data_IF_959393719005
#
_entry.id   IF_959393719005
#
_cell.length_a   1.000
_cell.length_b   1.000
_cell.length_c   1.000
_cell.angle_alpha   90.00
_cell.angle_beta   90.00
_cell.angle_gamma   90.00
#
_symmetry.space_group_name_H-M   'P 1'
#
loop_
_entity.id
_entity.type
_entity.pdbx_description
1 polymer ?
#
# COMPACT_ATOMS: atom_id res chain seq x y z
N UNK A 1 -2.04 -1.92 34.48
CA UNK A 1 -0.74 -1.81 33.77
C UNK A 1 -0.24 -0.71 32.92
N UNK A 2 0.85 0.15 34.01
CA UNK A 2 1.34 1.31 33.25
C UNK A 2 1.60 1.25 32.47
N UNK A 3 0.97 1.77 30.80
CA UNK A 3 1.94 1.98 29.37
C UNK A 3 3.13 2.68 29.48
N UNK A 4 3.82 1.89 29.06
CA UNK A 4 5.34 2.84 28.87
C UNK A 4 4.76 4.23 28.21
N UNK A 5 4.85 4.90 28.85
CA UNK A 5 4.59 6.53 28.79
C UNK A 5 5.61 7.55 27.91
N UNK A 6 6.67 6.51 27.32
CA UNK A 6 7.20 7.19 26.53
C UNK A 6 7.32 6.97 24.55
N UNK A 7 6.00 6.32 24.31
CA UNK A 7 5.88 5.80 22.58
C UNK A 7 5.01 7.65 22.24
N UNK A 8 5.43 8.06 21.72
CA UNK A 8 5.18 9.00 21.27
C UNK A 8 3.84 9.12 20.00
N UNK A 9 4.52 7.65 19.13
CA UNK A 9 3.32 7.31 17.92
C UNK A 9 2.11 6.69 18.83
N UNK A 10 0.64 6.78 18.58
CA UNK A 10 -0.43 6.82 19.27
C UNK A 10 -0.82 5.55 17.98
N UNK A 11 -1.18 4.11 18.60
CA UNK A 11 -1.85 2.68 18.32
C UNK A 11 -0.49 3.06 16.92
N UNK A 12 0.45 2.87 17.72
CA UNK A 12 1.36 1.91 16.36
C UNK A 12 1.97 0.68 15.92
N UNK A 13 1.30 -0.09 16.80
CA UNK A 13 0.91 -1.63 17.00
C UNK A 13 -0.84 -2.00 16.44
N UNK A 14 -1.28 -1.02 16.09
CA UNK A 14 -2.74 -1.56 15.76
C UNK A 14 -3.64 -2.27 17.02
N UNK A 15 -3.23 -2.65 17.75
CA UNK A 15 -3.61 -3.28 18.59
C UNK A 15 -5.27 -2.72 19.57
N UNK A 16 -5.54 -1.56 19.16
CA UNK A 16 -7.21 -1.33 19.03
C UNK A 16 -8.23 -1.84 18.01
N UNK A 17 -7.42 -2.61 17.31
CA UNK A 17 -8.21 -3.18 15.86
C UNK A 17 -8.89 -2.12 14.84
N UNK A 18 -8.65 -0.88 15.03
CA UNK A 18 -8.68 0.21 14.33
C UNK A 18 -7.55 1.32 13.55
N UNK A 19 -8.20 2.24 13.20
CA UNK A 19 -6.92 3.20 12.77
C UNK A 19 -7.04 4.60 13.37
N UNK A 20 -7.31 4.32 14.84
CA UNK A 20 -7.09 5.69 15.18
C UNK A 20 -5.93 6.03 15.70
N UNK A 21 -5.86 7.25 15.16
CA UNK A 21 -4.91 8.46 15.38
C UNK A 21 -3.94 8.27 14.16
N UNK A 22 -4.78 7.45 12.98
CA UNK A 22 -4.39 7.32 11.57
C UNK A 22 -5.33 7.75 10.96
N UNK A 23 -4.28 8.50 9.55
CA UNK A 23 -5.08 9.06 8.69
C UNK A 23 -4.82 8.39 7.34
N UNK A 24 -5.82 7.49 6.66
CA UNK A 24 -5.83 7.20 5.44
C UNK A 24 -6.01 7.99 4.28
N UNK A 25 -5.37 8.12 3.56
CA UNK A 25 -5.53 8.65 1.95
C UNK A 25 -6.61 8.38 1.24
N UNK A 26 -6.76 9.09 0.05
CA UNK A 26 -7.71 8.86 -0.86
C UNK A 26 -7.48 8.44 -2.05
N UNK A 27 -8.01 7.21 -2.75
CA UNK A 27 -8.16 6.22 -2.27
C UNK A 27 -7.85 5.72 -0.63
N UNK A 28 -8.81 5.00 0.06
CA UNK A 28 -8.18 4.54 1.61
C UNK A 28 -8.60 3.08 1.21
N UNK A 29 -7.64 2.04 0.73
CA UNK A 29 -7.73 0.42 0.57
C UNK A 29 -6.77 0.44 1.62
N UNK A 30 -7.41 0.55 2.56
CA UNK A 30 -6.59 0.36 4.36
C UNK A 30 -7.35 -0.11 5.15
N UNK A 31 -7.15 -1.06 6.42
CA UNK A 31 -7.35 -2.03 7.23
C UNK A 31 -6.71 -2.81 8.28
N UNK A 32 -7.29 -2.37 9.70
CA UNK A 32 -6.43 -3.27 10.33
C UNK A 32 -6.71 -4.83 10.54
N UNK A 33 -6.00 -5.59 10.42
CA UNK A 33 -6.44 -7.30 10.25
C UNK A 33 -5.77 -7.71 11.09
N UNK A 34 -6.44 -9.41 11.68
CA UNK A 34 -5.65 -10.35 12.28
C UNK A 34 -4.65 -10.80 11.30
N UNK A 35 -4.22 -12.40 11.80
CA UNK A 35 -3.71 -13.30 11.18
C UNK A 35 -4.63 -13.95 10.23
N UNK A 36 -5.57 -14.30 11.21
CA UNK A 36 -6.84 -15.39 10.43
C UNK A 36 -7.40 -14.43 9.12
N UNK A 37 -7.68 -13.28 8.96
CA UNK A 37 -7.47 -12.37 7.87
C UNK A 37 -6.87 -13.08 6.68
N UNK A 38 -6.11 -13.71 6.35
CA UNK A 38 -5.00 -13.59 5.66
C UNK A 38 -4.93 -15.39 5.59
N UNK A 39 -4.56 -15.94 3.74
CA UNK A 39 -4.86 -17.40 3.88
C UNK A 39 -3.95 -17.65 2.66
N UNK A 40 -2.17 -18.27 3.16
CA UNK A 40 -2.00 -18.74 4.62
C UNK A 40 -1.78 -17.27 5.41
N UNK A 41 -2.28 -17.45 7.01
CA UNK A 41 -2.08 -16.70 7.73
C UNK A 41 -0.48 -16.36 7.56
N UNK A 42 -0.95 -14.85 8.14
CA UNK A 42 0.31 -13.90 8.46
C UNK A 42 0.50 -13.38 9.71
N UNK A 43 1.62 -13.73 10.44
CA UNK A 43 1.29 -13.66 11.78
C UNK A 43 2.33 -12.31 11.91
N UNK A 44 1.56 -11.40 12.76
CA UNK A 44 1.76 -9.72 13.31
C UNK A 44 2.80 -10.39 14.15
N UNK A 45 4.18 -9.04 14.13
CA UNK A 45 5.12 -8.73 14.57
C UNK A 45 5.34 -8.80 16.23
N UNK A 46 4.05 -8.02 16.51
CA UNK A 46 3.68 -7.78 17.95
C UNK A 46 1.99 -8.02 18.17
N UNK A 47 1.47 -8.48 18.94
CA UNK A 47 0.17 -8.69 19.51
C UNK A 47 -0.64 -9.41 18.21
N UNK A 48 -1.81 -9.41 17.75
CA UNK A 48 -2.26 -10.08 17.14
C UNK A 48 -3.05 -9.17 16.00
N UNK A 49 -2.60 -7.91 15.92
CA UNK A 49 -3.42 -7.06 14.24
C UNK A 49 -2.08 -6.33 13.82
N UNK A 50 -2.01 -6.05 12.85
CA UNK A 50 -1.21 -4.93 12.08
C UNK A 50 -2.41 -4.32 10.84
N UNK A 51 -1.37 -3.34 10.28
CA UNK A 51 -2.31 -2.51 8.93
C UNK A 51 -1.81 -3.19 7.87
N UNK A 52 -2.87 -3.62 6.84
CA UNK A 52 -2.83 -3.76 5.51
C UNK A 52 -2.70 -2.42 5.13
N UNK A 53 -1.95 -1.99 3.87
CA UNK A 53 -2.03 -1.06 2.75
C UNK A 53 -2.36 -2.00 1.71
N UNK A 54 -3.40 -1.58 0.79
CA UNK A 54 -3.08 -2.54 -0.24
C UNK A 54 -3.95 -1.24 -1.78
N UNK A 55 -3.53 -1.97 -2.75
CA UNK A 55 -3.45 -1.33 -4.35
C UNK A 55 -5.12 -1.69 -4.21
N UNK A 56 -5.40 -2.80 -3.88
CA UNK A 56 -6.55 -4.00 -3.89
C UNK A 56 -6.64 -4.33 -5.03
N UNK A 57 -7.96 -5.30 -4.98
CA UNK A 57 -8.19 -5.92 -6.60
C UNK A 57 -9.23 -4.60 -7.61
N UNK A 58 -8.49 -4.34 -8.47
CA UNK A 58 -9.00 -3.50 -9.72
C UNK A 58 -8.70 -2.00 -9.19
N UNK A 59 -8.82 -1.21 -10.46
CA UNK A 59 -8.32 -0.03 -10.63
C UNK A 59 -9.29 1.04 -9.92
N UNK A 60 -8.06 1.27 -8.85
CA UNK A 60 -9.08 2.43 -7.60
C UNK A 60 -8.97 3.49 -7.56
N UNK A 61 -8.03 4.47 -8.44
CA UNK A 61 -7.89 5.85 -9.36
C UNK A 61 -7.86 5.17 -10.70
N UNK A 62 -8.36 6.29 -11.76
CA UNK A 62 -8.43 6.38 -12.74
C UNK A 62 -7.27 6.51 -12.89
N UNK A 63 -6.62 5.69 -14.92
CA UNK A 63 -5.70 5.06 -15.52
C UNK A 63 -4.42 6.03 -15.56
N UNK A 64 -4.08 7.17 -14.70
CA UNK A 64 -3.30 8.06 -15.01
C UNK A 64 -3.20 8.91 -13.78
N UNK A 65 -2.21 8.25 -13.02
CA UNK A 65 -1.47 8.60 -11.54
C UNK A 65 -0.01 9.12 -12.16
N UNK A 66 0.32 9.84 -11.16
CA UNK A 66 1.52 10.22 -10.97
C UNK A 66 2.89 9.40 -10.75
N UNK A 67 3.91 9.68 -11.69
CA UNK A 67 5.20 8.66 -11.84
C UNK A 67 5.59 9.17 -9.76
N UNK A 68 5.47 8.48 -9.30
CA UNK A 68 5.91 8.60 -8.01
C UNK A 68 7.36 7.95 -7.35
N UNK A 69 7.98 7.15 -8.30
CA UNK A 69 9.35 6.80 -7.86
C UNK A 69 10.07 7.40 -9.13
N UNK A 70 9.65 8.33 -10.00
CA UNK A 70 10.59 9.01 -11.09
C UNK A 70 10.99 7.98 -11.95
N UNK A 71 10.36 6.61 -12.14
CA UNK A 71 11.24 6.28 -13.54
C UNK A 71 10.80 6.22 -14.88
N UNK A 72 9.69 7.32 -14.62
CA UNK A 72 8.88 7.71 -16.47
C UNK A 72 8.09 6.89 -16.62
N UNK A 73 7.07 5.89 -15.91
CA UNK A 73 5.94 5.40 -16.09
C UNK A 73 5.22 6.11 -14.92
N UNK A 74 3.66 6.12 -15.21
CA UNK A 74 2.78 6.26 -14.05
C UNK A 74 2.35 5.20 -13.08
N UNK A 75 2.24 5.11 -12.05
CA UNK A 75 1.71 4.40 -10.80
C UNK A 75 0.18 4.62 -10.62
N UNK A 76 -0.35 3.81 -10.91
CA UNK A 76 -2.18 3.64 -11.24
C UNK A 76 -2.73 3.67 -10.13
N UNK A 77 -2.90 2.71 -9.18
CA UNK A 77 -3.23 2.75 -8.12
C UNK A 77 -2.06 3.23 -6.87
N UNK A 78 -2.50 3.88 -6.08
CA UNK A 78 -1.50 4.40 -4.61
C UNK A 78 -2.53 4.27 -3.49
N UNK A 79 -2.42 3.16 -2.55
CA UNK A 79 -2.81 3.58 -0.83
C UNK A 79 -1.71 4.09 -0.16
N UNK A 80 -2.04 5.51 0.66
CA UNK A 80 -1.35 5.90 1.65
C UNK A 80 -2.04 5.75 3.14
N UNK A 81 -1.23 6.02 4.05
CA UNK A 81 -1.94 6.16 5.61
C UNK A 81 -0.27 7.08 6.33
N UNK A 82 -1.02 8.05 7.34
CA UNK A 82 0.22 8.46 7.84
C UNK A 82 -0.41 8.83 9.30
N UNK A 83 0.62 9.43 9.90
CA UNK A 83 0.30 10.16 11.22
C UNK A 83 1.35 11.28 12.26
N UNK A 84 0.37 12.50 12.37
CA UNK A 84 1.12 13.64 12.56
C UNK A 84 1.75 13.30 13.95
N UNK A 85 2.74 13.60 14.36
CA UNK A 85 3.36 13.92 15.78
C UNK A 85 4.86 14.62 16.25
N UNK A 86 4.50 14.88 17.22
CA UNK A 86 5.51 16.11 17.58
C UNK A 86 6.42 15.72 18.78
N UNK A 87 7.72 15.98 18.64
CA UNK A 87 9.05 15.73 19.17
C UNK A 87 9.22 17.08 20.11
N UNK A 88 8.97 16.94 21.39
CA UNK A 88 9.26 18.10 22.09
C UNK A 88 11.00 18.72 22.87
N UNK A 89 11.24 19.82 23.16
CA UNK A 89 12.52 20.30 23.04
C UNK A 89 12.94 18.75 24.33
N UNK A 90 14.43 17.99 24.37
CA UNK A 90 14.74 17.12 25.03
C UNK A 90 13.94 15.35 24.69
N UNK A 91 13.00 15.99 23.57
CA UNK A 91 12.83 14.05 23.34
C UNK A 91 13.44 14.03 22.00
N UNK A 92 14.26 14.71 21.43
CA UNK A 92 15.23 14.64 20.02
C UNK A 92 16.70 14.52 20.30
N UNK A 93 17.80 13.30 20.34
CA UNK A 93 17.12 12.80 19.12
C UNK A 93 16.51 11.98 19.56
N UNK A 94 15.32 11.09 19.08
CA UNK A 94 14.87 9.96 19.13
C UNK A 94 14.89 8.80 17.90
N UNK A 95 14.45 7.54 18.12
CA UNK A 95 15.08 6.48 17.57
C UNK A 95 13.30 6.03 17.03
N UNK A 96 13.04 6.55 15.52
CA UNK A 96 12.05 5.77 15.05
C UNK A 96 12.09 4.19 14.94
N UNK A 97 11.15 3.34 14.72
CA UNK A 97 11.24 1.83 14.66
C UNK A 97 10.13 1.31 13.98
N UNK A 98 10.49 0.23 13.11
CA UNK A 98 8.99 -0.28 12.75
C UNK A 98 9.26 -1.97 11.91
N UNK A 99 8.24 -2.41 12.09
CA UNK A 99 8.34 -3.49 11.45
C UNK A 99 7.31 -3.70 9.99
N UNK A 100 7.79 -4.30 9.14
CA UNK A 100 7.26 -4.17 7.38
C UNK A 100 7.55 -5.29 7.04
N UNK A 101 6.30 -5.73 6.04
CA UNK A 101 6.39 -6.73 5.19
C UNK A 101 5.52 -6.11 3.40
N UNK A 102 6.56 -6.05 2.53
CA UNK A 102 6.03 -6.03 1.52
C UNK A 102 5.35 -7.18 0.94
N UNK A 103 4.31 -7.17 -0.02
CA UNK A 103 3.03 -8.00 -0.70
C UNK A 103 2.96 -8.25 -2.24
N UNK A 104 3.18 -8.43 -2.93
CA UNK A 104 2.89 -8.31 -4.67
C UNK A 104 2.46 -9.40 -5.21
N UNK A 105 2.10 -9.45 -6.28
CA UNK A 105 1.38 -10.41 -7.43
C UNK A 105 2.11 -9.90 -8.46
N UNK A 106 3.36 -9.48 -8.43
CA UNK A 106 4.20 -9.16 -9.36
C UNK A 106 5.77 -9.50 -9.37
N UNK A 107 6.42 -10.11 -10.21
CA UNK A 107 8.22 -10.24 -10.36
C UNK A 107 8.75 -10.12 -11.90
N UNK A 108 7.80 -9.72 -12.62
CA UNK A 108 8.68 -9.90 -13.93
C UNK A 108 7.88 -9.14 -15.16
N UNK A 109 7.00 -8.28 -14.62
CA UNK A 109 6.12 -6.97 -15.58
C UNK A 109 6.10 -5.64 -14.81
N UNK A 110 5.64 -5.34 -14.26
CA UNK A 110 5.65 -4.48 -13.39
C UNK A 110 6.77 -3.88 -12.16
N UNK A 111 7.30 -2.76 -11.93
CA UNK A 111 7.99 -2.59 -10.63
C UNK A 111 7.06 -1.93 -9.25
N UNK A 112 6.36 -2.49 -9.08
CA UNK A 112 5.33 -2.41 -7.95
C UNK A 112 6.61 -1.53 -6.76
N UNK A 113 6.14 -0.87 -5.67
CA UNK A 113 6.90 -0.54 -4.70
C UNK A 113 6.55 0.07 -3.63
N UNK A 114 7.04 0.47 -2.56
CA UNK A 114 6.57 1.18 -1.25
C UNK A 114 7.18 2.45 -0.73
N UNK A 115 6.86 2.97 -0.66
CA UNK A 115 7.74 4.48 -0.27
C UNK A 115 7.28 4.70 1.80
N UNK A 116 8.08 5.08 2.38
CA UNK A 116 7.88 5.61 3.79
C UNK A 116 8.47 6.91 3.69
N UNK A 117 7.92 7.93 4.01
CA UNK A 117 8.02 9.04 4.25
C UNK A 117 8.76 9.82 5.66
N UNK A 118 8.94 10.79 6.15
CA UNK A 118 9.21 11.56 6.96
C UNK A 118 9.49 13.24 6.30
N UNK A 119 8.24 13.99 7.02
CA UNK A 119 8.26 15.33 6.05
C UNK A 119 8.55 15.47 5.04
N UNK A 120 7.78 14.13 4.33
CA UNK A 120 8.27 14.00 2.93
C UNK A 120 9.60 13.56 2.32
N UNK A 121 10.51 13.59 3.29
CA UNK A 121 11.45 12.97 2.54
C UNK A 121 11.64 11.32 3.00
N UNK A 122 12.00 10.38 1.81
CA UNK A 122 11.99 9.60 1.95
C UNK A 122 12.89 8.51 2.55
N UNK A 123 12.45 7.73 4.09
CA UNK A 123 13.62 7.98 5.08
C UNK A 123 13.57 5.78 4.67
N UNK A 124 12.62 5.46 3.87
CA UNK A 124 12.93 3.68 3.41
C UNK A 124 11.59 3.53 2.10
N UNK A 125 12.53 2.89 1.46
CA UNK A 125 11.65 2.66 -0.08
C UNK A 125 12.12 1.03 -0.31
N UNK A 126 11.45 0.53 -1.16
CA UNK A 126 11.39 -0.84 -1.94
C UNK A 126 10.65 -0.88 -3.09
N UNK A 127 11.45 -2.09 -3.89
CA UNK A 127 10.16 -2.02 -5.43
C UNK A 127 10.50 -3.66 -5.76
N UNK A 128 10.01 -4.29 -6.75
CA UNK A 128 10.07 -5.61 -6.72
C UNK A 128 11.38 -6.19 -7.50
N UNK A 129 12.04 -6.94 -7.13
CA UNK A 129 13.45 -7.53 -7.72
C UNK A 129 12.49 -8.06 -9.37
N UNK A 130 13.25 -7.18 -10.16
CA UNK A 130 12.84 -8.35 -11.62
C UNK A 130 13.25 -7.51 -12.70
N UNK A 131 13.90 -7.81 -14.39
CA UNK A 131 13.28 -6.98 -15.23
C UNK A 131 12.33 -6.28 -15.20
N UNK A 132 11.97 -5.58 -15.01
CA UNK A 132 10.65 -4.13 -15.53
C UNK A 132 11.29 -3.43 -16.75
N UNK A 133 10.43 -3.04 -17.53
CA UNK A 133 10.80 -1.88 -18.60
C UNK A 133 10.82 -0.33 -18.01
N UNK A 134 10.34 -0.30 -16.83
CA UNK A 134 10.72 0.65 -16.13
C UNK A 134 10.91 0.62 -14.49
N UNK A 135 11.89 -0.02 -14.24
CA UNK A 135 12.91 0.06 -12.90
C UNK A 135 12.34 1.09 -12.49
N UNK A 136 11.97 0.63 -11.05
CA UNK A 136 12.14 1.66 -10.24
C UNK A 136 13.63 1.85 -9.84
N UNK A 137 13.90 3.52 -9.75
CA UNK A 137 15.14 3.52 -8.65
C UNK A 137 15.42 3.53 -7.26
N UNK A 138 14.17 2.40 -6.74
CA UNK A 138 14.37 2.26 -5.42
C UNK A 138 14.91 1.23 -5.25
N UNK A 139 15.49 0.63 -4.15
CA UNK A 139 16.05 -0.64 -4.05
C UNK A 139 15.42 -2.12 -4.01
N UNK A 140 15.89 -2.67 -4.44
CA UNK A 140 14.71 -4.42 -4.38
C UNK A 140 14.75 -4.68 -2.97
N UNK A 141 13.47 -4.72 -2.78
CA UNK A 141 12.82 -6.01 -1.88
C UNK A 141 14.06 -7.22 -1.62
N UNK A 142 14.00 -7.94 -0.41
CA UNK A 142 14.19 -9.36 0.13
C UNK A 142 12.78 -10.22 -1.05
N UNK A 143 13.91 -11.22 -1.44
CA UNK A 143 13.29 -12.21 -2.58
C UNK A 143 11.57 -12.64 -1.28
N UNK A 144 10.92 -12.87 -2.50
CA UNK A 144 9.44 -13.29 -2.08
C UNK A 144 9.60 -14.56 -1.63
N UNK A 145 8.61 -14.87 -0.73
CA UNK A 145 8.46 -16.78 -0.77
C UNK A 145 7.79 -17.53 -1.44
N UNK A 146 7.11 -16.97 -2.65
CA UNK A 146 6.46 -17.35 -3.75
C UNK A 146 5.66 -17.99 -3.49
N UNK A 147 4.77 -17.78 -2.01
CA UNK A 147 3.41 -18.54 -1.53
C UNK A 147 1.90 -17.26 -1.98
N UNK A 148 1.07 -17.82 -2.89
CA UNK A 148 -0.04 -16.53 -2.91
C UNK A 148 -0.58 -16.63 -1.74
N UNK A 149 -0.91 -15.22 -1.15
CA UNK A 149 -1.80 -14.83 -0.10
C UNK A 149 -3.36 -14.55 -0.55
N UNK A 150 -3.96 -14.46 0.31
CA UNK A 150 -5.39 -14.24 -0.08
C UNK A 150 -5.94 -13.34 1.38
N UNK A 151 -6.84 -12.37 1.08
CA UNK A 151 -7.44 -11.71 2.39
C UNK A 151 -8.88 -11.70 1.88
N UNK A 152 -8.98 -12.12 3.08
CA UNK A 152 -10.44 -12.17 3.25
C UNK A 152 -10.79 -11.16 5.01
N UNK A 153 -11.74 -10.48 4.47
CA UNK A 153 -11.82 -9.11 5.53
C UNK A 153 -13.75 -8.88 5.24
N UNK A 154 -14.21 -7.98 6.07
CA UNK A 154 -15.27 -7.51 6.09
C UNK A 154 -14.73 -5.64 5.19
N UNK A 155 -13.62 -5.38 5.78
CA UNK A 155 -13.17 -3.83 5.13
C UNK A 155 -13.12 -4.03 3.26
N UNK A 156 -12.31 -2.69 2.95
CA UNK A 156 -11.83 -2.42 1.84
C UNK A 156 -10.71 -3.30 0.96
N UNK A 157 -9.68 -4.04 2.06
CA UNK A 157 -8.92 -4.64 1.80
C UNK A 157 -9.56 -6.11 1.34
N UNK A 158 -10.27 -6.63 1.21
CA UNK A 158 -11.33 -7.98 1.12
C UNK A 158 -11.36 -8.20 -0.33
N UNK A 159 -10.36 -9.16 -0.59
CA UNK A 159 -10.87 -9.56 -1.69
C UNK A 159 -8.90 -9.56 -2.36
N UNK A 160 -8.01 -8.54 -1.84
CA UNK A 160 -6.78 -8.35 -2.06
C UNK A 160 -6.03 -10.14 -2.25
N UNK A 161 -5.68 -9.91 -3.64
CA UNK A 161 -4.35 -11.08 -3.64
C UNK A 161 -3.17 -10.90 -4.06
N UNK A 162 -2.07 -11.39 -3.16
CA UNK A 162 -0.66 -11.09 -3.72
C UNK A 162 0.18 -12.92 -4.30
N UNK A 163 0.05 -12.78 -5.44
CA UNK A 163 0.60 -14.13 -6.10
C UNK A 163 1.89 -14.84 -6.13
N UNK A 164 2.62 -13.30 -5.92
CA UNK A 164 4.28 -13.52 -5.86
C UNK A 164 4.54 -13.58 -4.66
N UNK A 165 3.94 -13.24 -3.55
CA UNK A 165 4.20 -13.78 -1.87
C UNK A 165 4.71 -12.31 -1.46
N UNK A 166 5.21 -12.86 -0.13
CA UNK A 166 5.64 -12.14 1.01
C UNK A 166 7.04 -11.43 1.01
N UNK A 167 7.85 -10.95 1.29
CA UNK A 167 9.07 -10.62 1.97
C UNK A 167 8.93 -11.12 3.20
N UNK A 168 8.18 -11.74 4.42
CA UNK A 168 8.41 -12.15 5.61
C UNK A 168 8.83 -10.40 6.19
N UNK A 169 8.29 -10.18 7.35
CA UNK A 169 8.11 -9.32 7.97
C UNK A 169 9.79 -8.43 8.43
N UNK A 170 9.89 -7.23 8.08
CA UNK A 170 11.52 -6.98 8.00
C UNK A 170 11.66 -5.59 9.69
N UNK A 171 12.70 -5.74 10.08
CA UNK A 171 12.71 -4.50 10.67
C UNK A 171 13.29 -3.05 10.43
N UNK A 172 12.72 -1.82 10.68
CA UNK A 172 13.88 -0.65 9.98
C UNK A 172 13.67 0.31 11.56
N UNK A 173 14.57 1.12 11.61
CA UNK A 173 14.92 2.14 12.50
C UNK A 173 15.58 3.36 11.73
N UNK A 174 15.09 4.29 12.28
CA UNK A 174 15.48 5.54 11.63
C UNK A 174 16.05 6.89 12.73
N UNK A 175 17.16 7.87 12.78
CA UNK A 175 17.12 8.82 14.02
C UNK A 175 16.28 9.92 13.64
N UNK A 176 15.67 10.57 14.16
CA UNK A 176 14.95 11.46 14.36
C UNK A 176 15.56 12.81 15.11
N UNK A 177 16.24 13.74 14.85
CA UNK A 177 17.33 14.92 15.37
C UNK A 177 15.96 16.15 15.45
N UNK A 178 15.12 16.63 15.05
CA UNK A 178 14.63 17.61 14.66
C UNK A 178 13.75 17.96 15.75
N UNK A 179 13.45 18.62 16.76
CA UNK A 179 12.10 18.78 17.15
C UNK A 179 11.20 19.25 16.40
N UNK A 180 9.77 19.58 16.88
CA UNK A 180 9.27 20.17 15.83
C UNK A 180 7.68 19.41 15.92
N UNK A 181 6.91 19.74 14.95
CA UNK A 181 5.76 18.61 14.41
C UNK A 181 6.34 18.28 13.39
N UNK A 182 6.33 16.92 12.93
CA UNK A 182 6.40 15.81 12.13
C UNK A 182 5.18 14.80 11.54
N UNK A 183 5.30 14.63 10.00
CA UNK A 183 4.71 13.51 9.54
C UNK A 183 5.10 12.53 8.95
N UNK A 184 4.65 11.41 9.69
CA UNK A 184 4.97 10.15 8.90
C UNK A 184 4.14 9.31 8.41
N UNK A 185 4.42 9.38 6.68
CA UNK A 185 3.45 8.69 5.92
C UNK A 185 4.36 7.05 5.34
N UNK A 186 3.18 6.27 5.14
CA UNK A 186 3.33 4.85 4.32
C UNK A 186 2.78 5.28 3.08
N UNK A 187 3.34 4.48 1.95
CA UNK A 187 2.71 4.66 0.45
C UNK A 187 2.69 2.97 0.28
N UNK A 188 2.31 2.82 -0.89
CA UNK A 188 2.40 1.27 -1.45
C UNK A 188 1.73 1.69 -3.01
N UNK A 189 2.49 1.64 -4.21
CA UNK A 189 2.29 2.39 -5.36
C UNK A 189 2.11 0.48 -6.20
N UNK A 190 0.79 0.55 -7.29
CA UNK A 190 0.60 0.06 -8.31
C UNK A 190 1.24 0.40 -9.68
N UNK A 191 2.39 -0.04 -10.53
CA UNK A 191 3.14 0.23 -11.54
C UNK A 191 2.62 0.00 -12.61
N UNK A 192 2.03 1.16 -13.71
CA UNK A 192 1.48 0.77 -14.54
C UNK A 192 0.48 -0.07 -14.85
N UNK A 193 0.06 -0.72 -13.99
CA UNK A 193 -1.16 -1.72 -14.16
C UNK A 193 -2.42 -1.52 -12.81
N UNK A 194 -3.35 -2.00 -12.89
CA UNK A 194 -4.53 -1.87 -11.68
C UNK A 194 -4.91 -2.96 -11.39
N UNK A 195 -4.36 -3.69 -11.95
CA UNK A 195 -5.12 -5.39 -12.03
C UNK A 195 -4.04 -6.44 -11.05
N UNK A 196 -3.28 -6.31 -10.57
CA UNK A 196 -2.20 -6.73 -10.02
C UNK A 196 -2.25 -6.19 -8.73
N UNK A 197 -2.39 -6.77 -7.49
CA UNK A 197 -2.43 -6.49 -6.61
C UNK A 197 -1.21 -6.12 -5.72
N UNK A 198 -1.05 -5.11 -4.91
CA UNK A 198 0.88 -4.97 -4.38
C UNK A 198 0.15 -4.36 -2.78
N UNK A 199 0.70 -4.90 -1.55
CA UNK A 199 0.34 -4.45 -0.34
C UNK A 199 1.40 -4.00 0.47
N UNK A 200 1.14 -3.35 1.32
CA UNK A 200 2.36 -2.92 2.26
C UNK A 200 2.17 -3.77 3.69
N UNK A 201 2.20 -4.18 4.61
CA UNK A 201 1.99 -4.77 5.88
C UNK A 201 2.63 -3.90 6.99
N UNK A 202 1.96 -2.92 7.79
CA UNK A 202 3.03 -2.42 8.95
C UNK A 202 2.63 -2.75 10.59
N UNK A 203 3.21 -2.84 11.05
CA UNK A 203 3.17 -2.89 12.29
C UNK A 203 4.51 -2.62 13.80
N UNK A 204 4.16 -2.85 15.06
CA UNK A 204 5.16 -2.21 15.90
C UNK A 204 6.33 -1.11 15.79
N UNK A 205 5.08 -0.13 14.96
CA UNK A 205 5.70 1.75 15.00
C UNK A 205 5.88 2.15 16.45
N UNK A 206 7.35 2.88 17.03
CA UNK A 206 7.46 3.23 17.93
C UNK A 206 8.29 4.39 17.90
N UNK A 207 8.29 5.51 18.42
CA UNK A 207 9.51 6.42 18.50
C UNK A 207 9.87 6.35 20.29
N UNK A 208 11.01 5.87 20.18
CA UNK A 208 11.82 6.17 21.52
C UNK A 208 12.73 6.89 21.27
N UNK A 209 12.77 7.98 22.58
CA UNK A 209 13.78 9.02 22.86
C UNK A 209 14.51 8.02 23.01
N UNK A 210 15.83 8.65 22.59
CA UNK A 210 17.43 8.09 23.02
C UNK A 210 17.51 8.37 24.16
N UNK A 211 18.37 7.46 25.16
CA UNK A 211 18.74 8.24 26.40
C UNK A 211 19.88 8.98 26.36
N UNK A 212 19.99 10.21 27.08
CA UNK A 212 21.19 11.46 26.95
C UNK A 212 22.15 10.39 26.74
N UNK A 213 22.87 10.35 25.91
CA UNK A 213 24.39 10.26 25.83
C UNK A 213 25.00 10.39 27.40
N UNK A 214 25.13 9.54 28.17
CA UNK A 214 25.42 9.82 29.77
C UNK A 214 27.03 9.92 29.48
N UNK A 215 27.24 11.39 29.11
CA UNK A 215 29.03 11.59 28.74
C UNK A 215 29.65 11.44 29.38
N UNK A 216 30.47 9.91 28.85
CA UNK A 216 31.61 8.96 29.42
C UNK A 216 32.17 9.29 29.14
N UNK A 217 32.50 10.63 30.25
CA UNK A 217 33.66 11.04 31.34
C UNK A 217 34.72 9.63 31.64
N UNK A 218 35.48 9.76 30.53
CA UNK A 218 36.04 7.97 30.68
C UNK A 218 36.55 7.62 31.56
N UNK A 219 36.39 5.88 31.32
CA UNK A 219 37.07 4.89 32.30
C UNK A 219 36.76 3.38 31.22
N UNK A 220 37.80 3.37 30.41
CA UNK A 220 38.73 2.64 29.72
C UNK A 220 38.04 0.77 30.53
N UNK A 221 36.80 0.87 29.94
CA UNK A 221 35.86 -0.51 29.82
C UNK A 221 36.40 -0.93 28.37
N UNK A 222 37.07 -2.26 28.01
CA UNK A 222 36.26 -3.37 26.68
C UNK A 222 35.15 -3.58 26.73
N UNK A 223 34.29 -2.96 26.43
CA UNK A 223 32.88 -3.51 26.13
C UNK A 223 32.59 -3.29 24.43
N UNK A 224 32.38 -4.48 23.91
CA UNK A 224 32.19 -4.43 22.68
C UNK A 224 31.57 -3.45 22.16
N UNK A 225 31.76 -2.90 20.75
CA UNK A 225 30.95 -1.49 20.27
C UNK A 225 29.32 -2.40 19.39
N UNK A 226 28.32 -2.31 19.75
CA UNK A 226 27.47 -2.64 19.14
C UNK A 226 27.96 -2.26 17.09
N UNK A 227 27.59 -3.44 16.58
CA UNK A 227 27.75 -2.99 15.02
C UNK A 227 27.03 -2.21 14.89
N UNK A 228 27.40 -0.78 14.00
CA UNK A 228 26.03 -0.12 13.31
C UNK A 228 25.93 -1.08 12.41
N UNK A 229 24.13 -1.05 12.29
CA UNK A 229 23.40 -0.92 11.27
C UNK A 229 23.69 -0.17 10.21
N UNK A 230 23.51 -1.05 8.97
CA UNK A 230 24.84 -0.29 7.67
C UNK A 230 23.67 1.10 7.99
N UNK A 231 24.27 1.98 7.45
CA UNK A 231 23.68 3.68 6.98
C UNK A 231 23.40 3.19 5.69
N UNK A 232 21.91 3.01 4.95
CA UNK A 232 21.79 3.06 3.75
C UNK A 232 22.62 4.08 3.16
N UNK A 233 23.28 4.00 2.44
CA UNK A 233 24.30 4.30 1.63
C UNK A 233 23.37 5.08 0.74
N UNK A 234 23.52 6.66 0.48
CA UNK A 234 22.94 7.72 -0.41
C UNK A 234 23.14 7.13 -1.55
N UNK A 235 21.96 6.52 -2.37
CA UNK A 235 22.14 6.23 -3.81
C UNK A 235 22.68 7.38 -4.71
N UNK A 236 24.05 7.44 -5.30
CA UNK A 236 24.51 8.93 -5.79
C UNK A 236 23.20 9.34 -7.02
N UNK A 237 22.95 10.60 -6.28
CA UNK A 237 22.39 11.29 -7.53
C UNK A 237 22.85 11.19 -9.07
N UNK A 238 22.05 10.50 -10.46
CA UNK A 238 22.42 10.63 -11.75
C UNK A 238 23.19 11.94 -11.73
N UNK A 239 24.48 11.91 -12.23
CA UNK A 239 25.29 13.20 -12.70
C UNK A 239 24.47 13.57 -13.70
N UNK A 240 23.57 14.58 -13.71
CA UNK A 240 22.61 14.90 -14.59
C UNK A 240 23.96 15.03 -15.91
N UNK A 241 23.22 14.65 -16.57
CA UNK A 241 23.74 14.36 -18.63
C UNK A 241 24.29 16.22 -19.01
N UNK A 242 25.67 16.20 -19.52
CA UNK A 242 25.62 17.45 -19.99
C UNK A 242 24.44 17.90 -21.01
N UNK A 243 24.18 19.18 -20.89
CA UNK A 243 23.18 20.06 -21.77
C UNK A 243 24.34 19.89 -23.04
N UNK A 244 22.54 18.79 -24.36
CA UNK A 244 23.61 18.92 -25.71
C UNK A 244 23.90 19.77 -26.17
N UNK A 245 24.48 20.31 -26.92
CA UNK A 245 24.38 21.49 -27.72
C UNK A 245 23.34 21.68 -28.62
N UNK A 246 22.69 22.58 -28.54
CA UNK A 246 21.37 22.73 -29.38
C UNK A 246 21.21 23.13 -30.88
N UNK A 247 22.44 23.72 -31.50
CA UNK A 247 23.49 24.09 -32.33
C UNK A 247 23.08 23.26 -33.84
N UNK A 248 22.30 22.04 -33.99
CA UNK A 248 22.40 21.55 -35.02
C UNK A 248 20.73 21.47 -35.58
N UNK A 249 20.59 22.73 -36.41
CA UNK A 249 19.22 22.25 -36.81
C UNK A 249 18.73 20.75 -37.69
N UNK A 250 17.72 19.96 -37.36
CA UNK A 250 16.97 18.61 -38.28
C UNK A 250 16.35 19.85 -38.84
N UNK A 251 16.73 18.52 -39.90
CA UNK A 251 15.76 19.03 -41.14
C UNK A 251 14.68 19.08 -40.87
N UNK A 252 13.57 19.56 -41.41
CA UNK A 252 12.50 19.98 -41.30
C UNK A 252 11.37 18.73 -41.56
N UNK A 253 10.64 18.15 -40.79
CA UNK A 253 9.49 16.89 -40.82
C UNK A 253 9.09 16.97 -42.28
N UNK A 254 9.00 16.33 -42.78
CA UNK A 254 8.01 16.03 -44.22
C UNK A 254 6.34 16.20 -43.58
N UNK A 255 6.12 17.10 -44.03
CA UNK A 255 4.48 18.24 -43.36
C UNK A 255 3.64 16.53 -43.66
N UNK A 256 2.87 16.41 -43.17
CA UNK A 256 1.60 15.23 -42.81
C UNK A 256 0.69 16.21 -43.37
N UNK A 257 -0.45 15.11 -44.65
CA UNK A 257 -1.15 15.23 -45.66
C UNK A 257 -2.04 16.31 -44.72
N UNK A 258 -3.53 17.15 -44.32
CA UNK A 258 -4.37 17.43 -43.48
C UNK A 258 -5.08 16.68 -43.43
N UNK A 259 -5.51 16.02 -41.93
CA UNK A 259 -6.79 15.36 -41.63
C UNK A 259 -7.91 15.54 -42.70
N UNK A 260 -8.88 14.52 -42.49
CA UNK A 260 -9.90 13.79 -43.18
C UNK A 260 -10.92 15.38 -42.44
N UNK A 261 -11.75 16.16 -42.90
CA UNK A 261 -12.45 16.79 -41.95
C UNK A 261 -13.65 15.82 -41.53
N UNK A 262 -14.13 16.03 -40.25
CA UNK A 262 -15.10 15.16 -39.50
C UNK A 262 -15.96 15.17 -39.73
N UNK A 263 -16.99 13.81 -40.76
CA UNK A 263 -18.06 13.84 -40.77
C UNK A 263 -18.81 14.16 -39.91
N UNK A 264 -20.40 14.69 -40.22
CA UNK A 264 -21.08 15.31 -39.24
C UNK A 264 -21.86 14.21 -38.70
N UNK A 265 -22.18 14.97 -37.17
CA UNK A 265 -22.69 14.06 -35.95
C UNK A 265 -24.13 14.00 -36.55
N UNK A 266 -25.10 12.47 -36.52
CA UNK A 266 -26.36 12.18 -36.61
C UNK A 266 -27.13 13.41 -35.52
N UNK A 267 -27.94 14.05 -35.65
CA UNK A 267 -28.93 14.51 -34.74
C UNK A 267 -29.88 13.75 -33.76
N UNK A 268 -29.97 13.59 -32.66
CA UNK A 268 -30.42 12.64 -31.77
C UNK A 268 -32.36 12.55 -32.08
N UNK A 269 -32.79 12.21 -32.15
CA UNK A 269 -34.11 11.86 -32.19
C UNK A 269 -34.76 11.57 -30.88
N UNK A 270 -35.83 12.82 -31.19
CA UNK A 270 -36.29 12.87 -29.70
C UNK A 270 -37.53 11.87 -29.13
N UNK A 271 -37.51 10.69 -28.31
CA UNK A 271 -38.14 10.11 -28.12
C UNK A 271 -38.99 10.39 -26.75
N UNK A 272 -40.71 10.52 -27.49
CA UNK A 272 -41.70 10.92 -26.09
C UNK A 272 -41.36 10.36 -24.74
N UNK A 273 -41.37 10.82 -23.80
CA UNK A 273 -41.99 10.43 -22.78
C UNK A 273 -43.18 10.09 -21.91
N UNK A 274 -43.43 9.25 -21.69
CA UNK A 274 -44.65 9.38 -21.52
C UNK A 274 -45.19 9.57 -19.90
N UNK A 275 -46.53 10.13 -19.54
CA UNK A 275 -46.77 10.50 -18.33
C UNK A 275 -46.98 10.01 -17.19
N UNK A 276 -45.84 10.33 -16.17
CA UNK A 276 -46.05 9.49 -15.41
C UNK A 276 -47.30 9.77 -14.03
N UNK A 277 -47.25 8.40 -13.80
CA UNK A 277 -48.40 7.72 -12.47
C UNK A 277 -48.26 7.79 -11.24
N UNK A 278 -49.40 9.13 -10.22
CA UNK A 278 -49.13 9.28 -8.92
C UNK A 278 -48.61 8.28 -7.95
N UNK A 279 -48.13 8.79 -7.31
CA UNK A 279 -47.30 8.02 -6.12
C UNK A 279 -48.71 7.54 -4.94
N UNK A 280 -48.65 6.30 -4.98
CA UNK A 280 -49.44 5.77 -3.71
C UNK A 280 -48.75 5.85 -2.63
N UNK A 281 -49.03 6.22 -1.32
CA UNK A 281 -48.46 6.56 0.02
C UNK A 281 -48.02 5.43 0.74
N UNK A 282 -46.60 5.44 1.23
CA UNK A 282 -45.82 3.91 2.20
C UNK A 282 -46.60 3.61 3.40
N UNK A 283 -46.66 2.53 3.23
CA UNK A 283 -47.12 1.78 4.58
C UNK A 283 -46.12 1.95 5.93
N UNK A 284 -46.78 1.94 6.72
CA UNK A 284 -46.24 2.15 8.49
C UNK A 284 -44.97 1.09 8.56
N UNK A 285 -43.64 1.68 8.80
CA UNK A 285 -42.88 0.89 9.76
C UNK A 285 -43.32 0.02 11.03
N UNK A 286 -43.12 -1.42 10.93
CA UNK A 286 -42.68 -1.72 11.98
C UNK A 286 -41.74 -1.75 12.56
N UNK A 287 -41.98 -1.07 14.33
CA UNK A 287 -41.03 -0.96 14.69
C UNK A 287 -40.35 -2.33 15.52
N UNK A 288 -39.53 -2.50 15.55
CA UNK A 288 -38.51 -4.02 16.22
C UNK A 288 -37.47 -3.39 16.84
N UNK A 289 -37.39 -3.81 18.12
CA UNK A 289 -36.55 -3.69 19.33
C UNK A 289 -35.88 -4.78 19.26
N UNK A 290 -34.20 -4.06 19.60
CA UNK A 290 -33.35 -5.06 20.12
C UNK A 290 -33.16 -6.15 20.29
N UNK A 291 -32.02 -6.78 20.36
CA UNK A 291 -31.21 -7.61 20.63
C UNK A 291 -31.10 -8.85 20.13
N UNK A 292 -30.25 -9.07 18.91
CA UNK A 292 -28.90 -10.29 18.35
C UNK A 292 -27.80 -9.88 18.15
N UNK A 293 -26.22 -9.94 18.92
CA UNK A 293 -24.81 -9.63 18.46
C UNK A 293 -24.62 -11.33 17.61
N UNK A 294 -24.55 -10.70 16.44
CA UNK A 294 -24.06 -12.32 15.67
C UNK A 294 -23.00 -12.78 15.95
N UNK A 295 -23.19 -13.95 15.85
CA UNK A 295 -21.99 -14.86 16.14
C UNK A 295 -21.51 -15.20 15.26
N UNK A 296 -20.10 -15.19 15.01
CA UNK A 296 -19.02 -15.33 13.57
C UNK A 296 -19.26 -16.88 13.48
N UNK A 297 -20.50 -18.25 13.34
CA UNK A 297 -19.88 -19.37 13.76
C UNK A 297 -21.08 -19.50 12.01
N UNK A 298 -22.10 -18.55 11.71
CA UNK A 298 -22.56 -18.91 10.43
C UNK A 298 -22.03 -18.88 8.75
N UNK A 299 -21.19 -17.76 8.92
CA UNK A 299 -20.65 -17.64 7.80
C UNK A 299 -19.67 -18.41 7.10
N UNK A 300 -18.87 -19.15 7.81
CA UNK A 300 -18.22 -19.97 7.19
C UNK A 300 -19.07 -21.51 6.12
N UNK A 301 -19.93 -21.33 6.22
CA UNK A 301 -20.92 -22.38 6.05
C UNK A 301 -21.67 -21.74 4.70
N UNK A 302 -21.66 -20.44 4.14
CA UNK A 302 -21.96 -20.05 3.07
C UNK A 302 -20.94 -19.38 2.44
N UNK A 303 -19.75 -18.75 2.62
CA UNK A 303 -18.13 -18.57 2.35
C UNK A 303 -17.96 -19.52 1.32
N UNK A 304 -17.44 -20.77 2.02
CA UNK A 304 -17.25 -22.11 1.73
C UNK A 304 -17.81 -22.62 0.40
N UNK A 305 -19.17 -22.61 0.68
CA UNK A 305 -19.53 -22.85 -0.39
C UNK A 305 -19.88 -22.02 -1.93
N UNK A 306 -19.81 -20.62 -1.84
CA UNK A 306 -19.40 -19.85 -2.88
C UNK A 306 -18.07 -20.08 -3.40
N UNK A 307 -17.27 -19.85 -2.66
CA UNK A 307 -15.44 -20.27 -3.05
C UNK A 307 -15.69 -21.45 -3.75
N UNK A 308 -15.82 -22.94 -3.18
CA UNK A 308 -16.34 -24.56 -3.71
C UNK A 308 -16.66 -24.24 -5.53
N UNK A 309 -18.23 -23.49 -5.60
CA UNK A 309 -18.58 -23.27 -7.08
C UNK A 309 -17.42 -22.57 -7.41
N UNK A 310 -16.90 -21.35 -7.50
CA UNK A 310 -16.12 -20.82 -8.36
C UNK A 310 -14.94 -21.74 -8.80
N UNK A 311 -14.28 -22.27 -7.76
CA UNK A 311 -13.26 -23.61 -8.34
C UNK A 311 -13.78 -24.55 -9.69
N UNK A 312 -15.17 -25.22 -9.09
CA UNK A 312 -15.40 -26.31 -10.04
C UNK A 312 -15.91 -25.91 -11.05
N UNK A 313 -16.55 -24.52 -11.26
CA UNK A 313 -16.76 -23.82 -12.54
C UNK A 313 -15.51 -23.52 -13.35
N UNK A 314 -14.63 -22.95 -12.73
CA UNK A 314 -13.20 -22.71 -13.48
C UNK A 314 -12.49 -24.40 -14.29
N UNK A 315 -12.70 -25.19 -13.05
CA UNK A 315 -12.42 -26.51 -13.42
C UNK A 315 -12.50 -26.70 -14.68
N UNK A 316 -14.22 -26.92 -14.73
CA UNK A 316 -15.28 -27.34 -15.72
C UNK A 316 -14.50 -26.41 -16.92
N UNK A 317 -14.61 -25.72 -17.24
CA UNK A 317 -13.88 -24.54 -18.29
C UNK A 317 -12.93 -24.81 -19.00
N UNK A 318 -11.58 -24.93 -18.22
CA UNK A 318 -10.49 -25.68 -18.51
C UNK A 318 -10.46 -26.98 -19.37
N UNK A 319 -11.41 -27.83 -18.52
CA UNK A 319 -11.78 -29.13 -19.26
C UNK A 319 -12.56 -28.98 -20.48
N UNK A 320 -13.28 -27.93 -20.30
CA UNK A 320 -14.21 -27.70 -21.66
C UNK A 320 -13.33 -27.24 -22.96
N UNK A 321 -12.41 -26.53 -22.67
CA UNK A 321 -11.28 -26.34 -23.50
C UNK A 321 -10.49 -27.35 -24.01
N UNK A 322 -10.17 -27.75 -23.16
CA UNK A 322 -8.82 -29.01 -23.29
C UNK A 322 -9.46 -30.20 -24.36
N UNK A 323 -10.93 -29.95 -24.66
CA UNK A 323 -11.47 -31.26 -25.90
C UNK A 323 -11.65 -30.65 -27.11
N UNK A 324 -11.67 -29.21 -27.22
CA UNK A 324 -11.75 -28.91 -28.92
C UNK A 324 -10.50 -28.85 -29.48
N UNK A 325 -9.22 -29.23 -29.02
CA UNK A 325 -7.76 -30.12 -29.81
C UNK A 325 -7.80 -30.93 -29.63
#
# INVERSE_FOLDING_TARGET
>A
MARADNDIIINGGFETGNLTAWTPGDPGNIEVLEAIDFSPEVSAPQGGFFVLLSTGSGEVKPSSGPDLDGNGSADYDETTLSQDFSLLPGQAPATLSLDWCFLTSELDSYDDFFMITLDGAIILSGSVPGPSVYTSPFPDTPPSDNVSYFVTSYGLTNGSTFDSGSTGFQHFSFLVTNIGSHTLRFTVGDQADGFVDSGLLIDNIKIVKNPPSSGGSGSGGSGATPTPTPTPESVPTPTAEPPVDPTTPSPPAPSSPPAPAPSPAPSPAISSIPPASSPSAPPASPDLASGLKPSRIVWWVVGGVIGGVIVIVSALFLLAHRRKH
#
